data_IF_438621408881
#
_entry.id   IF_438621408881
#
_cell.length_a   1.000
_cell.length_b   1.000
_cell.length_c   1.000
_cell.angle_alpha   90.00
_cell.angle_beta   90.00
_cell.angle_gamma   90.00
#
_symmetry.space_group_name_H-M   'P 1'
#
loop_
_entity.id
_entity.type
_entity.pdbx_description
1 polymer ?
#
# COMPACT_ATOMS: atom_id res chain seq x y z
N UNK A 1 7.71 -20.66 -4.46
CA UNK A 1 8.37 -20.86 -2.83
C UNK A 1 9.29 -20.38 -1.83
N UNK A 2 9.70 -19.16 -1.80
CA UNK A 2 10.41 -19.09 -0.90
C UNK A 2 10.18 -19.73 0.72
N UNK A 3 10.90 -20.88 1.10
CA UNK A 3 10.89 -21.41 2.75
C UNK A 3 11.01 -20.18 3.58
N UNK A 4 10.05 -19.39 4.17
CA UNK A 4 10.03 -18.11 5.13
C UNK A 4 11.30 -17.93 5.83
N UNK A 5 12.24 -17.45 5.76
CA UNK A 5 13.30 -17.45 7.20
C UNK A 5 12.80 -17.38 8.30
N UNK A 6 11.73 -17.19 8.99
CA UNK A 6 10.82 -18.14 10.37
C UNK A 6 11.04 -19.39 10.25
N UNK A 7 10.83 -19.97 9.13
CA UNK A 7 10.89 -21.48 8.95
C UNK A 7 12.26 -22.58 9.86
N UNK A 8 13.41 -21.72 9.25
CA UNK A 8 14.69 -22.07 9.63
C UNK A 8 15.57 -21.04 11.00
N UNK A 9 14.43 -20.38 11.62
CA UNK A 9 14.68 -19.88 13.12
C UNK A 9 13.56 -21.04 13.86
N UNK A 10 13.27 -21.98 13.44
CA UNK A 10 12.09 -22.57 14.16
C UNK A 10 13.27 -23.99 13.84
N UNK A 11 13.19 -24.25 12.69
CA UNK A 11 14.43 -25.60 12.66
C UNK A 11 15.36 -25.52 13.66
N UNK A 12 16.57 -24.02 13.66
CA UNK A 12 17.28 -23.80 14.68
C UNK A 12 17.01 -24.06 16.26
N UNK A 13 15.82 -23.18 16.37
CA UNK A 13 15.67 -23.47 17.63
C UNK A 13 15.35 -25.14 18.41
N UNK A 14 14.41 -26.01 17.52
CA UNK A 14 14.47 -27.13 17.37
C UNK A 14 15.35 -27.91 17.99
N UNK A 15 16.15 -27.64 17.25
CA UNK A 15 18.00 -28.34 17.05
C UNK A 15 18.76 -28.22 18.39
N UNK A 16 18.33 -26.72 18.71
CA UNK A 16 19.24 -26.11 20.26
C UNK A 16 18.46 -26.97 21.49
N UNK A 17 17.52 -26.44 21.24
CA UNK A 17 16.77 -27.39 22.48
C UNK A 17 17.31 -28.81 22.52
N UNK A 18 17.17 -29.79 21.48
CA UNK A 18 17.41 -31.24 21.52
C UNK A 18 18.89 -31.27 22.03
N UNK A 19 19.61 -30.80 21.33
CA UNK A 19 21.14 -30.41 22.13
C UNK A 19 21.42 -30.19 23.57
N UNK A 20 20.85 -28.91 24.12
CA UNK A 20 20.70 -28.87 25.04
C UNK A 20 19.92 -29.93 26.00
N UNK A 21 19.38 -30.52 25.65
CA UNK A 21 18.58 -31.72 26.81
C UNK A 21 19.54 -32.93 26.95
N UNK A 22 20.39 -32.81 25.73
CA UNK A 22 20.87 -34.13 26.04
C UNK A 22 22.13 -33.96 26.41
N UNK A 23 22.38 -32.19 26.51
CA UNK A 23 23.71 -32.09 27.31
C UNK A 23 23.74 -32.06 29.00
N UNK A 24 22.46 -31.29 29.58
CA UNK A 24 21.15 -31.62 30.16
C UNK A 24 21.19 -33.12 30.80
N UNK A 25 20.77 -33.60 30.02
CA UNK A 25 20.73 -35.28 30.40
C UNK A 25 22.17 -36.17 30.65
N UNK A 26 23.06 -35.70 30.07
CA UNK A 26 24.53 -36.02 30.16
C UNK A 26 25.47 -35.35 31.96
N UNK A 27 24.86 -33.98 31.53
CA UNK A 27 25.27 -33.96 33.15
C UNK A 27 24.59 -34.25 34.14
N UNK A 28 23.28 -34.63 34.30
CA UNK A 28 22.86 -34.93 35.50
C UNK A 28 23.20 -36.75 35.53
N UNK A 29 23.33 -37.61 34.88
CA UNK A 29 24.25 -38.70 35.12
C UNK A 29 25.35 -38.50 35.54
N UNK A 30 26.27 -37.79 35.01
CA UNK A 30 27.30 -37.31 35.72
C UNK A 30 27.46 -37.01 37.41
N UNK A 31 26.53 -36.19 37.73
CA UNK A 31 26.30 -35.70 38.79
C UNK A 31 26.12 -36.93 39.74
N UNK A 32 24.98 -37.76 39.11
CA UNK A 32 24.51 -39.28 39.75
C UNK A 32 25.50 -40.08 40.46
N UNK A 33 26.51 -40.37 39.77
CA UNK A 33 28.04 -40.83 39.78
C UNK A 33 29.12 -40.40 40.85
N UNK A 34 28.65 -39.14 41.15
CA UNK A 34 29.73 -38.45 41.78
C UNK A 34 29.19 -37.18 42.70
N UNK A 35 29.13 -38.06 44.22
CA UNK A 35 29.46 -37.41 45.23
C UNK A 35 30.41 -36.07 45.80
N UNK A 36 29.96 -35.02 45.55
CA UNK A 36 31.08 -33.76 46.38
C UNK A 36 31.27 -34.11 47.57
N UNK A 37 32.42 -34.08 47.61
CA UNK A 37 32.97 -34.03 49.37
C UNK A 37 33.15 -32.47 49.57
N UNK A 38 33.83 -31.86 48.66
CA UNK A 38 33.97 -30.35 49.09
C UNK A 38 32.70 -29.66 48.49
N UNK A 39 32.02 -28.19 49.17
CA UNK A 39 31.15 -27.68 49.56
C UNK A 39 31.54 -26.38 47.97
N UNK A 40 32.49 -26.02 47.72
CA UNK A 40 33.38 -25.06 47.00
C UNK A 40 33.05 -25.54 45.15
N UNK A 41 33.30 -27.09 45.38
CA UNK A 41 32.74 -27.63 43.90
C UNK A 41 31.31 -27.94 43.29
N UNK A 42 30.64 -27.99 44.90
CA UNK A 42 29.26 -27.55 44.64
C UNK A 42 28.59 -26.66 44.30
N UNK A 43 29.38 -25.27 44.96
CA UNK A 43 28.81 -23.75 44.35
C UNK A 43 29.12 -23.67 42.88
N UNK A 44 30.20 -24.43 42.23
CA UNK A 44 30.54 -24.04 41.41
C UNK A 44 29.50 -24.75 39.87
N UNK A 45 29.56 -25.86 40.34
CA UNK A 45 28.73 -26.75 39.78
C UNK A 45 27.15 -25.71 39.62
N UNK A 46 26.74 -25.37 40.80
CA UNK A 46 25.22 -24.79 40.54
C UNK A 46 24.94 -23.67 39.63
N UNK A 47 26.36 -22.69 39.85
CA UNK A 47 26.66 -21.34 39.23
C UNK A 47 26.36 -21.95 37.95
N UNK A 48 27.50 -23.07 37.53
CA UNK A 48 27.14 -23.25 35.71
C UNK A 48 26.31 -23.40 35.50
N UNK A 49 25.04 -24.60 35.95
CA UNK A 49 23.50 -24.83 35.92
C UNK A 49 22.89 -23.86 35.57
N UNK A 50 22.54 -22.85 36.62
CA UNK A 50 22.42 -21.81 36.96
C UNK A 50 22.16 -20.56 35.60
N UNK A 51 23.70 -20.30 35.16
CA UNK A 51 24.17 -20.02 34.09
C UNK A 51 23.34 -20.18 32.51
N UNK A 52 23.87 -21.88 32.55
CA UNK A 52 23.48 -22.52 31.13
C UNK A 52 22.13 -22.42 31.13
N UNK A 53 21.31 -22.66 32.08
CA UNK A 53 19.68 -22.58 32.18
C UNK A 53 19.17 -20.80 31.68
N UNK A 54 20.15 -20.11 32.45
CA UNK A 54 19.81 -18.50 31.74
C UNK A 54 19.73 -18.33 30.37
N UNK A 55 20.81 -18.71 30.05
CA UNK A 55 20.96 -18.45 28.43
C UNK A 55 19.68 -19.47 27.34
N UNK A 56 19.64 -20.72 28.21
CA UNK A 56 18.71 -21.15 27.35
C UNK A 56 17.45 -20.57 27.50
N UNK A 57 16.70 -20.12 28.82
CA UNK A 57 15.50 -19.27 28.75
C UNK A 57 15.75 -17.90 27.87
N UNK A 58 16.54 -17.29 27.72
CA UNK A 58 17.16 -15.91 26.89
C UNK A 58 16.59 -16.24 25.36
N UNK A 59 17.39 -17.41 25.24
CA UNK A 59 17.25 -18.04 23.56
C UNK A 59 15.92 -18.71 22.85
N UNK A 60 15.09 -19.22 23.96
CA UNK A 60 13.44 -19.49 23.95
C UNK A 60 13.10 -18.81 23.62
N UNK A 61 12.97 -17.62 24.80
CA UNK A 61 12.36 -16.32 25.21
C UNK A 61 12.28 -15.82 23.39
N UNK A 62 13.72 -15.02 23.16
CA UNK A 62 13.96 -14.47 22.04
C UNK A 62 13.45 -15.81 20.67
N UNK A 63 13.46 -16.77 20.85
CA UNK A 63 12.52 -17.41 19.71
C UNK A 63 11.16 -17.62 19.15
N UNK A 64 10.57 -17.30 20.65
CA UNK A 64 9.15 -17.41 20.97
C UNK A 64 8.99 -15.94 20.42
N UNK A 65 9.38 -15.12 20.78
CA UNK A 65 9.16 -13.64 20.87
C UNK A 65 9.20 -13.64 18.69
N UNK A 66 10.28 -13.71 17.80
CA UNK A 66 10.80 -13.40 16.66
C UNK A 66 9.28 -14.71 15.87
N UNK A 67 9.00 -15.77 16.60
CA UNK A 67 7.65 -16.50 16.17
C UNK A 67 6.46 -15.95 15.65
N UNK A 68 6.02 -15.06 17.24
CA UNK A 68 5.25 -14.84 17.31
C UNK A 68 4.47 -13.24 16.64
N UNK A 69 5.94 -12.50 16.19
CA UNK A 69 5.75 -11.60 15.33
C UNK A 69 5.92 -11.47 14.24
N UNK A 70 6.29 -12.80 13.60
CA UNK A 70 6.05 -13.63 12.55
C UNK A 70 4.87 -13.98 12.12
N UNK A 71 3.82 -14.71 12.82
CA UNK A 71 2.63 -15.03 12.86
C UNK A 71 1.52 -14.20 12.61
N UNK A 72 1.82 -12.57 13.79
CA UNK A 72 1.31 -11.87 13.78
C UNK A 72 1.07 -11.09 12.39
N UNK A 73 2.34 -10.96 11.42
CA UNK A 73 2.72 -10.42 10.83
C UNK A 73 2.15 -11.01 8.87
N UNK A 74 1.90 -12.21 9.77
CA UNK A 74 0.94 -13.05 8.62
C UNK A 74 0.02 -13.36 8.53
N UNK A 75 -0.78 -13.05 9.62
CA UNK A 75 -2.10 -12.78 9.90
C UNK A 75 -2.86 -11.83 9.79
N UNK A 76 -1.67 -10.69 10.04
CA UNK A 76 -2.31 -9.02 9.47
C UNK A 76 -2.49 -8.52 7.57
N UNK A 77 -0.90 -9.77 6.97
CA UNK A 77 -1.43 -9.63 5.85
C UNK A 77 -2.55 -10.43 5.30
N UNK A 78 -2.79 -11.86 5.75
CA UNK A 78 -4.08 -12.41 5.44
C UNK A 78 -5.48 -11.96 5.24
N UNK A 79 -5.58 -11.03 6.64
CA UNK A 79 -6.52 -10.54 6.85
C UNK A 79 -6.87 -8.64 5.90
N UNK A 80 -5.45 -8.68 5.38
CA UNK A 80 -5.78 -7.41 4.38
C UNK A 80 -6.27 -7.74 3.14
N UNK A 81 -5.25 -9.53 2.43
CA UNK A 81 -5.85 -9.77 1.60
C UNK A 81 -7.58 -9.76 1.22
N UNK A 82 -7.92 -10.60 2.76
CA UNK A 82 -9.53 -10.74 2.66
C UNK A 82 -10.51 -9.78 2.39
N UNK A 83 -9.80 -8.59 3.44
CA UNK A 83 -10.57 -7.48 3.40
C UNK A 83 -10.59 -6.88 1.92
N UNK A 84 -9.36 -6.97 1.36
CA UNK A 84 -9.39 -6.39 -0.06
C UNK A 84 -10.56 -7.61 -1.09
N UNK A 85 -10.62 -8.57 -1.01
CA UNK A 85 -11.11 -9.66 -1.55
C UNK A 85 -13.03 -9.20 -1.22
N UNK A 86 -13.00 -8.87 -0.10
CA UNK A 86 -14.63 -8.52 0.06
C UNK A 86 -14.88 -7.02 -0.47
N UNK A 87 -14.04 -5.99 -0.22
CA UNK A 87 -13.98 -4.75 -0.90
C UNK A 87 -14.21 -4.93 -2.08
N UNK A 88 -13.76 -5.39 -3.12
CA UNK A 88 -13.35 -5.57 -4.61
C UNK A 88 -14.84 -6.04 -5.19
N UNK A 89 -14.92 -7.01 -4.54
CA UNK A 89 -15.89 -7.81 -4.43
C UNK A 89 -17.48 -6.64 -4.82
N UNK A 90 -17.39 -5.79 -3.32
CA UNK A 90 -18.27 -4.96 -3.13
C UNK A 90 -18.64 -3.49 -4.66
N UNK A 91 -17.05 -3.22 -4.83
CA UNK A 91 -17.09 -2.29 -5.34
C UNK A 91 -17.40 -2.79 -6.96
N UNK A 92 -16.84 -4.13 -7.58
CA UNK A 92 -17.43 -4.61 -8.55
C UNK A 92 -19.23 -4.80 -8.72
N UNK A 93 -19.59 -4.89 -7.83
CA UNK A 93 -21.11 -5.09 -7.42
C UNK A 93 -21.67 -4.07 -7.87
N UNK A 94 -21.65 -3.20 -7.38
CA UNK A 94 -21.86 -1.94 -7.25
C UNK A 94 -22.46 -1.34 -8.84
N UNK A 95 -21.42 -0.79 -9.79
CA UNK A 95 -21.26 -0.36 -10.93
C UNK A 95 -22.42 -1.71 -12.13
N UNK A 96 -21.93 -3.02 -12.05
CA UNK A 96 -22.49 -3.86 -12.57
C UNK A 96 -24.34 -4.13 -12.33
N UNK A 97 -24.44 -3.66 -10.50
CA UNK A 97 -26.05 -3.75 -10.56
C UNK A 97 -26.72 -2.17 -11.01
N UNK A 98 -26.02 -1.21 -10.92
CA UNK A 98 -26.13 0.29 -12.03
C UNK A 98 -26.49 -0.20 -13.46
N UNK A 99 -25.00 -0.85 -14.14
CA UNK A 99 -25.47 -0.96 -15.25
C UNK A 99 -26.63 -1.95 -15.84
N UNK A 100 -26.81 -2.73 -14.81
CA UNK A 100 -28.34 -3.54 -15.17
C UNK A 100 -29.80 -2.90 -14.93
N UNK A 101 -29.31 -1.85 -13.69
CA UNK A 101 -30.87 -0.97 -13.97
C UNK A 101 -30.95 -0.03 -15.18
N UNK A 102 -29.74 0.28 -15.44
CA UNK A 102 -30.03 1.43 -16.85
C UNK A 102 -30.58 0.22 -17.59
N UNK A 103 -29.73 -0.74 -18.18
CA UNK A 103 -30.22 -1.80 -19.37
C UNK A 103 -31.58 -2.11 -19.63
N UNK A 104 -32.44 -2.55 -17.69
CA UNK A 104 -33.86 -3.13 -17.84
C UNK A 104 -34.52 -1.54 -17.97
N UNK A 105 -33.86 -0.67 -17.30
CA UNK A 105 -34.96 0.72 -17.71
C UNK A 105 -35.08 0.63 -19.27
N UNK A 106 -33.64 0.86 -20.16
CA UNK A 106 -34.45 1.27 -21.68
C UNK A 106 -35.24 -0.40 -21.90
N UNK A 107 -35.24 -1.55 -21.82
CA UNK A 107 -35.55 -2.48 -22.18
C UNK A 107 -37.18 -2.20 -21.86
N UNK A 108 -37.69 -1.96 -20.72
CA UNK A 108 -39.08 -2.00 -20.18
C UNK A 108 -39.91 -0.79 -20.62
N UNK A 109 -38.88 0.10 -20.64
CA UNK A 109 -39.73 1.72 -20.73
C UNK A 109 -39.62 2.72 -21.60
N UNK A 110 -40.97 2.72 -22.46
CA UNK A 110 -40.67 3.90 -23.94
C UNK A 110 -40.63 5.38 -23.41
N UNK A 111 -39.35 5.65 -23.10
CA UNK A 111 -38.52 7.02 -22.80
C UNK A 111 -38.57 7.84 -23.40
N UNK A 112 -38.74 9.44 -23.55
CA UNK A 112 -37.92 10.27 -24.57
C UNK A 112 -36.99 10.17 -24.64
N UNK A 113 -36.25 10.81 -25.81
CA UNK A 113 -34.82 10.38 -26.94
C UNK A 113 -34.04 11.41 -25.63
N UNK A 114 -34.35 12.35 -24.67
CA UNK A 114 -33.07 12.90 -24.01
C UNK A 114 -33.02 12.28 -22.94
N UNK A 115 -34.23 11.76 -21.84
CA UNK A 115 -34.16 10.64 -21.50
C UNK A 115 -33.41 9.32 -21.28
N UNK A 116 -33.20 9.01 -22.32
CA UNK A 116 -32.36 7.55 -23.51
C UNK A 116 -31.09 8.10 -23.14
N UNK A 117 -30.66 9.03 -23.77
CA UNK A 117 -29.49 9.37 -23.83
C UNK A 117 -28.63 10.13 -22.30
N UNK A 118 -29.47 10.35 -21.44
CA UNK A 118 -29.09 10.15 -20.34
C UNK A 118 -28.88 9.10 -19.32
N UNK A 119 -29.52 7.77 -19.57
CA UNK A 119 -29.41 6.39 -19.37
C UNK A 119 -28.68 5.58 -19.71
N UNK A 120 -27.70 5.96 -21.45
CA UNK A 120 -27.18 5.38 -21.91
C UNK A 120 -25.32 6.15 -21.27
N UNK A 121 -25.29 7.42 -21.25
CA UNK A 121 -24.13 8.16 -20.65
C UNK A 121 -24.07 7.87 -19.21
N UNK A 122 -24.81 7.27 -18.57
CA UNK A 122 -24.77 7.28 -17.10
C UNK A 122 -24.17 5.71 -16.75
N UNK A 123 -24.98 4.39 -18.02
CA UNK A 123 -24.22 3.39 -18.61
C UNK A 123 -22.72 3.28 -18.88
N UNK A 124 -22.76 3.83 -20.02
CA UNK A 124 -21.07 4.65 -20.35
C UNK A 124 -20.03 4.58 -19.23
N UNK A 125 -20.39 5.99 -18.12
CA UNK A 125 -19.54 6.06 -16.96
C UNK A 125 -19.32 4.83 -16.12
N UNK A 126 -20.56 4.10 -15.95
CA UNK A 126 -20.23 3.11 -14.93
C UNK A 126 -19.62 1.53 -15.83
N UNK A 127 -19.09 1.49 -16.77
CA UNK A 127 -18.57 0.56 -17.71
C UNK A 127 -16.81 0.95 -17.53
N UNK A 128 -16.47 2.74 -17.70
CA UNK A 128 -15.47 3.36 -17.75
C UNK A 128 -14.98 3.21 -16.52
N UNK A 129 -15.67 3.20 -15.01
CA UNK A 129 -15.27 3.09 -13.57
C UNK A 129 -15.40 1.59 -13.80
N UNK A 130 -15.92 0.47 -14.17
CA UNK A 130 -15.66 -1.02 -14.20
C UNK A 130 -14.01 -1.14 -14.73
N UNK A 131 -13.94 -0.71 -15.93
CA UNK A 131 -12.64 -0.98 -16.39
C UNK A 131 -11.69 -0.50 -15.95
N UNK A 132 -11.47 0.69 -15.24
CA UNK A 132 -10.92 1.30 -14.27
C UNK A 132 -10.27 0.48 -13.31
N UNK A 133 -11.30 0.14 -12.28
CA UNK A 133 -11.04 -0.89 -11.26
C UNK A 133 -9.92 -2.29 -11.66
N UNK A 134 -10.90 -2.98 -12.99
CA UNK A 134 -10.17 -3.98 -13.29
C UNK A 134 -8.58 -4.04 -13.87
N UNK A 135 -8.33 -2.51 -14.36
CA UNK A 135 -7.21 -2.26 -14.78
C UNK A 135 -6.16 -1.98 -13.59
N UNK A 136 -6.74 -1.23 -12.56
CA UNK A 136 -5.91 -1.09 -11.60
C UNK A 136 -5.51 -2.68 -10.74
N UNK A 137 -6.71 -3.47 -10.33
CA UNK A 137 -6.23 -4.48 -10.12
C UNK A 137 -5.14 -5.44 -10.87
N UNK A 138 -5.13 -5.61 -11.81
CA UNK A 138 -4.23 -6.13 -13.03
C UNK A 138 -2.74 -5.25 -12.90
N UNK A 139 -2.59 -3.94 -12.65
CA UNK A 139 -1.60 -3.09 -12.44
C UNK A 139 -0.79 -3.88 -10.99
N UNK A 140 -1.85 -3.35 -9.81
CA UNK A 140 -1.47 -4.24 -8.85
C UNK A 140 -0.91 -5.83 -8.99
N UNK A 141 -1.11 -6.73 -9.87
CA UNK A 141 -0.90 -8.01 -9.75
C UNK A 141 0.58 -8.05 -10.60
N UNK A 142 0.49 -7.02 -11.23
CA UNK A 142 1.57 -7.23 -12.39
C UNK A 142 3.00 -6.37 -11.36
N UNK A 143 2.59 -5.95 -10.70
CA UNK A 143 3.48 -4.97 -9.85
C UNK A 143 4.23 -5.96 -8.59
N UNK A 144 3.31 -6.79 -8.40
CA UNK A 144 3.60 -7.92 -7.22
C UNK A 144 4.74 -9.08 -7.85
N UNK A 145 4.35 -9.03 -9.16
CA UNK A 145 5.51 -10.18 -10.15
C UNK A 145 6.65 -9.23 -10.37
N UNK A 146 6.84 -7.82 -10.26
CA UNK A 146 7.64 -8.04 -10.95
C UNK A 146 7.54 -7.39 -12.55
N UNK A 147 6.23 -7.69 -13.25
CA UNK A 147 6.03 -8.34 -14.69
C UNK A 147 6.26 -6.46 -15.43
N UNK A 148 6.82 -5.90 -14.23
CA UNK A 148 6.29 -4.35 -15.02
C UNK A 148 7.83 -4.23 -16.15
N UNK A 149 7.93 -3.98 -17.18
CA UNK A 149 9.18 -3.45 -18.07
C UNK A 149 8.87 -1.65 -18.21
N UNK A 150 9.69 -1.29 -17.62
CA UNK A 150 9.88 0.18 -17.63
C UNK A 150 10.01 1.05 -19.33
N UNK A 151 9.08 1.94 -19.96
CA UNK A 151 8.80 2.21 -21.36
C UNK A 151 9.57 3.91 -21.11
N UNK A 152 10.92 4.14 -20.81
CA UNK A 152 10.72 5.56 -21.11
C UNK A 152 10.89 6.16 -22.30
N UNK A 153 10.62 7.49 -22.92
CA UNK A 153 10.68 8.26 -23.82
C UNK A 153 10.90 9.74 -23.39
N UNK A 154 11.48 10.35 -24.49
CA UNK A 154 11.41 11.90 -24.18
C UNK A 154 10.02 12.47 -23.99
N UNK A 155 9.50 12.97 -23.07
CA UNK A 155 8.27 12.97 -22.44
C UNK A 155 8.57 14.88 -21.79
N UNK A 156 7.56 15.79 -22.70
CA UNK A 156 7.26 16.99 -21.74
C UNK A 156 6.00 16.75 -21.11
N UNK A 157 6.32 16.87 -19.94
CA UNK A 157 5.48 16.71 -18.48
C UNK A 157 4.59 17.84 -18.75
N UNK A 158 5.04 18.88 -18.82
CA UNK A 158 4.37 20.23 -18.65
C UNK A 158 2.65 19.91 -19.91
N UNK A 159 3.12 19.79 -21.02
CA UNK A 159 2.12 19.18 -21.76
C UNK A 159 1.27 18.52 -21.25
N UNK A 160 1.85 17.04 -20.58
CA UNK A 160 0.90 16.08 -20.30
C UNK A 160 0.28 16.11 -18.91
N UNK A 161 1.19 17.35 -18.44
CA UNK A 161 -0.17 17.38 -17.08
C UNK A 161 -1.44 18.62 -17.61
N UNK A 162 -0.78 19.23 -18.50
CA UNK A 162 -1.70 20.03 -18.64
C UNK A 162 -3.16 19.81 -19.35
N UNK A 163 -2.93 18.78 -20.40
CA UNK A 163 -3.52 17.88 -20.75
C UNK A 163 -4.39 17.34 -20.14
N UNK A 164 -3.83 16.14 -19.18
CA UNK A 164 -4.96 15.90 -17.67
C UNK A 164 -5.56 16.83 -17.07
N UNK A 165 -5.07 17.58 -16.53
CA UNK A 165 -5.80 18.69 -15.92
C UNK A 165 -6.75 19.69 -16.88
N UNK A 166 -6.74 19.69 -17.77
CA UNK A 166 -7.90 20.91 -18.32
C UNK A 166 -8.94 19.40 -19.03
N UNK A 167 -8.90 17.94 -19.04
CA UNK A 167 -9.87 16.87 -18.66
C UNK A 167 -10.51 17.31 -17.70
N UNK A 168 -9.80 17.34 -16.46
CA UNK A 168 -10.67 17.31 -15.26
C UNK A 168 -11.57 18.36 -15.19
N UNK A 169 -10.51 19.84 -15.39
CA UNK A 169 -11.38 20.96 -15.36
C UNK A 169 -12.73 20.77 -16.30
N UNK A 170 -12.80 20.00 -17.62
CA UNK A 170 -14.14 20.04 -17.90
C UNK A 170 -14.81 19.22 -17.00
N UNK A 171 -14.72 18.53 -16.73
CA UNK A 171 -15.99 17.46 -15.82
C UNK A 171 -15.69 18.06 -14.53
N UNK A 172 -14.92 18.59 -13.59
CA UNK A 172 -15.35 19.45 -12.40
C UNK A 172 -15.14 21.05 -12.53
N UNK A 173 -16.14 21.34 -11.66
CA UNK A 173 -15.88 23.18 -11.67
C UNK A 173 -14.47 24.17 -12.26
N UNK A 174 -13.85 24.43 -12.91
CA UNK A 174 -12.88 24.86 -13.19
C UNK A 174 -11.90 25.86 -12.45
N UNK A 175 -12.80 26.17 -11.42
CA UNK A 175 -12.14 27.10 -10.11
C UNK A 175 -11.35 26.15 -9.21
N UNK A 176 -11.29 25.12 -9.21
CA UNK A 176 -11.11 23.76 -8.32
C UNK A 176 -9.67 23.53 -8.54
N UNK A 177 -9.04 23.70 -9.22
CA UNK A 177 -7.50 22.93 -10.29
C UNK A 177 -7.05 24.46 -10.36
N UNK A 178 -5.45 24.26 -9.37
CA UNK A 178 -4.49 25.27 -9.66
C UNK A 178 -3.42 24.97 -9.62
N UNK A 179 -2.50 25.44 -10.62
CA UNK A 179 -1.70 24.57 -11.59
C UNK A 179 -0.21 25.44 -11.41
N UNK A 180 0.86 25.44 -10.98
CA UNK A 180 1.45 25.97 -10.84
C UNK A 180 3.12 25.06 -11.72
N UNK A 181 3.57 25.42 -12.79
CA UNK A 181 4.79 24.69 -13.59
C UNK A 181 5.31 25.32 -14.30
N UNK A 182 6.48 25.23 -14.77
CA UNK A 182 7.37 25.64 -15.46
C UNK A 182 6.42 25.17 -16.93
N UNK A 183 6.34 26.31 -17.75
CA UNK A 183 6.16 26.27 -19.66
C UNK A 183 6.36 24.82 -20.02
N UNK A 184 7.79 24.83 -19.90
CA UNK A 184 8.16 23.52 -20.87
C UNK A 184 8.79 22.44 -19.56
N UNK A 185 8.80 21.28 -19.70
CA UNK A 185 9.62 20.67 -18.32
C UNK A 185 10.04 19.15 -19.47
N UNK A 186 11.04 18.82 -20.37
CA UNK A 186 11.62 17.33 -20.99
C UNK A 186 12.13 16.70 -19.74
N UNK A 187 11.80 15.51 -20.01
CA UNK A 187 12.59 14.16 -19.59
C UNK A 187 12.43 12.81 -20.08
N UNK A 188 12.95 11.84 -19.05
CA UNK A 188 12.94 10.67 -19.84
C UNK A 188 11.99 9.47 -19.10
N UNK A 189 10.61 9.39 -19.43
CA UNK A 189 9.76 8.98 -18.28
C UNK A 189 8.99 7.90 -19.14
N UNK A 190 8.12 7.08 -18.19
CA UNK A 190 6.78 6.19 -19.06
C UNK A 190 5.55 6.80 -18.96
N UNK A 191 5.07 7.59 -19.92
CA UNK A 191 3.81 8.10 -20.28
C UNK A 191 2.65 7.60 -19.59
N UNK A 192 2.54 6.42 -19.44
CA UNK A 192 1.78 5.95 -19.00
C UNK A 192 1.48 5.18 -17.79
N UNK A 193 2.65 5.32 -16.64
CA UNK A 193 2.88 5.01 -15.25
C UNK A 193 2.50 6.44 -15.51
N UNK A 194 3.00 7.54 -15.89
CA UNK A 194 2.91 8.83 -15.39
C UNK A 194 1.49 9.40 -15.34
N UNK A 195 0.73 9.10 -16.16
CA UNK A 195 -0.82 9.47 -16.62
C UNK A 195 -1.12 8.70 -15.49
N UNK A 196 -0.63 7.48 -14.88
CA UNK A 196 -1.39 6.61 -13.67
C UNK A 196 -1.51 7.01 -12.67
N UNK A 197 0.07 7.70 -12.40
CA UNK A 197 0.41 8.46 -11.26
C UNK A 197 -0.71 9.95 -10.94
N UNK A 198 -0.64 10.29 -11.91
CA UNK A 198 -1.49 12.47 -12.06
C UNK A 198 -2.64 11.23 -11.49
N UNK A 199 -3.55 10.67 -12.26
CA UNK A 199 -4.46 10.69 -12.23
C UNK A 199 -5.17 9.83 -10.26
N UNK A 200 -4.54 8.95 -10.32
CA UNK A 200 -4.67 8.43 -8.31
C UNK A 200 -4.25 9.44 -7.94
N UNK A 201 -3.36 10.48 -7.97
CA UNK A 201 -3.50 11.24 -6.86
C UNK A 201 -3.82 12.44 -6.80
N UNK A 202 -4.38 12.83 -8.37
CA UNK A 202 -6.00 13.44 -8.47
C UNK A 202 -6.98 13.34 -7.83
N UNK A 203 -7.50 12.30 -8.58
CA UNK A 203 -9.00 11.01 -8.14
C UNK A 203 -8.96 11.16 -6.50
N UNK A 204 -7.63 10.86 -5.65
CA UNK A 204 -8.11 11.05 -3.98
C UNK A 204 -7.69 12.31 -4.06
N UNK A 205 -6.96 13.26 -4.44
CA UNK A 205 -7.42 14.80 -3.93
C UNK A 205 -9.10 14.95 -3.83
N UNK A 206 -9.45 14.79 -5.24
CA UNK A 206 -10.85 15.61 -5.30
C UNK A 206 -11.79 15.11 -4.47
N UNK A 207 -11.72 13.02 -4.29
CA UNK A 207 -12.51 12.18 -3.55
C UNK A 207 -12.65 12.89 -2.19
N UNK A 208 -11.14 13.27 -1.64
CA UNK A 208 -10.67 13.41 -0.14
C UNK A 208 -11.42 15.06 0.23
N UNK A 209 -10.65 15.79 -0.80
CA UNK A 209 -10.81 17.18 -0.73
C UNK A 209 -12.50 17.92 -0.64
N UNK A 210 -13.26 17.22 -1.08
CA UNK A 210 -14.53 17.81 -1.25
C UNK A 210 -14.98 18.40 -2.31
N UNK A 211 -16.15 18.72 -3.40
CA UNK A 211 -16.42 18.89 -4.74
C UNK A 211 -16.67 20.45 -3.97
N UNK A 212 -15.85 21.24 -3.11
CA UNK A 212 -15.82 22.65 -3.19
C UNK A 212 -14.60 23.24 -3.00
N UNK A 213 -13.68 22.79 -2.58
CA UNK A 213 -11.75 23.04 -1.98
C UNK A 213 -10.99 22.90 -2.76
N UNK A 214 -10.05 23.51 -2.99
CA UNK A 214 -9.46 24.15 -4.10
C UNK A 214 -8.16 22.74 -3.55
N UNK A 215 -7.58 22.68 -5.22
CA UNK A 215 -6.51 21.71 -5.59
C UNK A 215 -5.64 21.55 -5.89
N UNK A 216 -3.93 22.02 -5.33
CA UNK A 216 -2.86 23.07 -6.16
C UNK A 216 -2.39 21.61 -6.30
N UNK A 217 -1.59 21.87 -7.78
CA UNK A 217 -0.23 20.96 -8.17
C UNK A 217 0.35 22.29 -9.00
N UNK A 218 1.57 21.62 -7.75
CA UNK A 218 3.13 22.18 -8.66
C UNK A 218 4.07 21.54 -8.80
N UNK A 219 4.78 21.92 -10.23
CA UNK A 219 5.51 20.75 -10.66
C UNK A 219 6.78 21.74 -10.89
N UNK A 220 8.11 21.53 -10.24
CA UNK A 220 9.19 22.21 -10.17
C UNK A 220 10.31 20.65 -10.20
N UNK A 221 11.35 21.72 -11.31
CA UNK A 221 12.46 21.04 -11.54
C UNK A 221 13.90 21.36 -10.83
N UNK A 222 14.47 20.70 -9.97
CA UNK A 222 15.06 20.68 -8.81
C UNK A 222 16.40 20.08 -9.34
N UNK A 223 17.39 20.75 -10.13
CA UNK A 223 18.70 20.12 -10.71
C UNK A 223 18.51 18.37 -12.04
N UNK A 224 18.54 17.71 -11.25
CA UNK A 224 18.24 16.08 -11.82
C UNK A 224 17.17 15.71 -11.61
N UNK A 225 16.43 16.20 -10.99
CA UNK A 225 14.84 15.70 -10.67
C UNK A 225 13.88 16.48 -11.18
N UNK A 226 12.95 16.43 -10.95
CA UNK A 226 11.63 17.01 -10.77
C UNK A 226 10.56 16.20 -9.77
N UNK A 227 10.01 17.44 -9.02
CA UNK A 227 9.35 17.34 -7.86
C UNK A 227 7.52 17.51 -8.45
N UNK A 228 6.89 16.71 -8.05
CA UNK A 228 5.52 17.10 -8.44
C UNK A 228 4.77 16.71 -6.93
N UNK A 229 4.26 17.81 -6.94
CA UNK A 229 3.81 17.79 -5.83
C UNK A 229 1.45 18.58 -5.61
N UNK A 230 0.63 17.15 -4.84
CA UNK A 230 -0.84 17.67 -5.34
C UNK A 230 -1.27 17.81 -3.90
N UNK A 231 -2.04 18.76 -3.61
CA UNK A 231 -2.26 19.39 -2.27
C UNK A 231 -3.66 19.56 -2.18
N UNK A 232 -4.39 18.99 -1.49
CA UNK A 232 -5.76 19.10 -1.35
C UNK A 232 -6.04 19.39 0.32
N UNK A 233 -7.46 19.85 0.30
CA UNK A 233 -7.42 20.83 1.52
C UNK A 233 -8.38 19.45 2.19
N UNK A 234 -8.69 18.31 2.59
CA UNK A 234 -9.52 17.40 2.71
C UNK A 234 -9.06 17.11 4.20
N UNK A 235 -9.42 15.68 4.98
CA UNK A 235 -9.26 15.88 6.41
C UNK A 235 -8.20 15.43 6.84
N UNK A 236 -6.84 15.37 5.83
CA UNK A 236 -5.31 14.92 6.45
C UNK A 236 -5.13 13.33 6.62
N UNK A 237 -3.86 12.76 6.63
CA UNK A 237 -3.73 11.66 6.89
C UNK A 237 -3.08 11.71 8.47
N UNK A 238 -3.10 10.65 9.23
CA UNK A 238 -2.27 11.04 10.76
C UNK A 238 -0.85 10.71 10.49
N UNK A 239 -0.19 10.85 10.99
CA UNK A 239 1.15 11.08 10.67
C UNK A 239 1.84 9.32 11.00
N UNK A 240 0.73 8.94 11.80
CA UNK A 240 1.36 6.96 11.71
C UNK A 240 0.96 6.61 10.68
N UNK A 241 0.21 6.37 9.98
CA UNK A 241 -0.58 6.48 8.35
C UNK A 241 -0.01 6.79 7.14
N UNK A 242 0.55 7.71 7.28
CA UNK A 242 1.34 8.64 6.08
C UNK A 242 2.78 7.52 5.45
N UNK A 243 3.31 6.17 6.24
CA UNK A 243 4.00 5.40 5.57
C UNK A 243 3.37 4.02 5.15
N UNK A 244 2.14 3.75 5.59
CA UNK A 244 1.02 2.69 5.38
C UNK A 244 0.26 3.12 4.33
N UNK A 245 -0.44 4.00 3.71
CA UNK A 245 -1.46 4.32 2.35
C UNK A 245 -0.55 4.27 1.57
N UNK A 246 0.26 3.26 1.01
CA UNK A 246 1.28 3.32 -0.07
C UNK A 246 1.44 1.69 0.36
N UNK A 247 1.16 0.93 1.31
CA UNK A 247 1.26 -0.16 1.15
C UNK A 247 -0.38 -1.08 0.46
N UNK A 248 -0.36 -2.03 -0.04
CA UNK A 248 -1.29 -2.88 -0.75
C UNK A 248 -2.41 -3.01 -0.32
N UNK A 249 -3.49 -2.84 -0.65
CA UNK A 249 -4.90 -3.01 0.34
C UNK A 249 -4.82 -1.93 1.35
N UNK A 250 -4.13 -0.73 1.76
CA UNK A 250 -4.65 -0.29 2.81
C UNK A 250 -5.29 1.38 2.94
N UNK A 251 -5.98 1.31 3.85
CA UNK A 251 -7.36 2.14 3.92
C UNK A 251 -7.39 2.80 5.26
N UNK A 252 -7.20 3.91 5.21
CA UNK A 252 -7.54 4.96 6.53
C UNK A 252 -8.47 4.69 6.67
N UNK A 253 -8.81 4.24 8.23
CA UNK A 253 -10.00 3.92 9.11
C UNK A 253 -10.41 2.85 9.12
N UNK A 254 -11.48 2.05 9.98
CA UNK A 254 -12.22 0.55 10.12
C UNK A 254 -13.36 0.63 8.73
N UNK A 255 -13.46 -0.96 8.59
CA UNK A 255 -14.59 -0.54 7.48
C UNK A 255 -16.07 -0.34 8.14
N UNK A 256 -16.09 -0.15 9.11
CA UNK A 256 -17.37 0.53 9.35
C UNK A 256 -17.45 1.87 9.86
N UNK A 257 -16.82 2.35 10.03
CA UNK A 257 -16.31 4.13 9.82
C UNK A 257 -16.09 4.55 8.44
N UNK A 258 -15.96 3.40 7.17
CA UNK A 258 -15.49 4.27 5.95
C UNK A 258 -17.09 4.63 5.48
N UNK A 259 -16.47 6.53 5.18
CA UNK A 259 -17.86 6.63 4.33
C UNK A 259 -17.57 7.04 2.96
N UNK A 260 -16.30 6.36 2.25
CA UNK A 260 -15.74 6.52 0.75
C UNK A 260 -15.74 4.90 0.15
N UNK A 261 -16.12 4.80 -0.66
CA UNK A 261 -15.55 3.85 -1.95
C UNK A 261 -14.17 3.72 -2.22
N UNK A 262 -12.68 2.49 -2.36
CA UNK A 262 -12.32 2.45 -3.08
C UNK A 262 -11.31 1.06 -2.73
N UNK A 263 -10.66 0.61 -3.73
CA UNK A 263 -9.93 -0.33 -3.72
C UNK A 263 -8.55 -0.50 -2.50
N UNK A 264 -8.20 0.49 -2.21
CA UNK A 264 -6.64 0.60 -1.93
C UNK A 264 -5.40 0.51 -2.26
N UNK A 265 -5.90 0.34 -3.99
CA UNK A 265 -4.71 -0.07 -4.49
C UNK A 265 -4.18 1.14 -5.59
N UNK A 266 -4.81 2.57 -5.49
CA UNK A 266 -4.02 3.48 -6.45
C UNK A 266 -2.94 4.21 -5.85
N UNK A 267 -2.89 3.86 -4.33
CA UNK A 267 -1.62 4.65 -3.89
C UNK A 267 -0.43 3.69 -3.90
N UNK A 268 -0.39 2.29 -3.88
CA UNK A 268 0.31 1.18 -3.96
C UNK A 268 0.47 1.25 -5.31
N UNK A 269 -0.04 1.25 -6.29
CA UNK A 269 0.36 1.50 -7.83
C UNK A 269 1.59 2.71 -7.99
N UNK A 270 0.59 3.77 -7.39
CA UNK A 270 1.27 5.24 -7.67
C UNK A 270 2.78 4.97 -6.68
N UNK A 271 3.15 4.18 -5.92
CA UNK A 271 4.43 3.45 -5.28
C UNK A 271 5.22 3.03 -5.92
N UNK A 272 4.89 2.02 -6.67
CA UNK A 272 5.15 1.23 -7.55
C UNK A 272 5.95 1.71 -8.72
N UNK A 273 5.16 2.46 -9.54
CA UNK A 273 5.49 3.46 -10.31
C UNK A 273 6.34 4.35 -10.63
N UNK A 274 6.38 5.72 -9.00
CA UNK A 274 7.08 6.00 -8.46
C UNK A 274 8.81 5.47 -8.11
N UNK A 275 8.78 3.90 -7.81
CA UNK A 275 9.75 3.57 -7.39
C UNK A 275 10.65 2.87 -9.11
N UNK A 276 9.71 2.05 -9.99
CA UNK A 276 10.11 2.21 -11.42
C UNK A 276 11.02 2.92 -11.71
N UNK A 277 10.33 4.21 -11.59
CA UNK A 277 11.12 5.55 -12.14
C UNK A 277 12.75 6.11 -11.57
N UNK A 278 12.87 5.03 -10.61
CA UNK A 278 13.46 5.48 -9.27
C UNK A 278 13.41 6.70 -8.45
N UNK A 279 12.17 7.18 -8.29
CA UNK A 279 12.02 7.64 -7.53
C UNK A 279 11.59 7.70 -6.11
N UNK A 280 10.90 8.96 -5.58
CA UNK A 280 10.15 8.58 -4.38
C UNK A 280 8.63 9.27 -4.04
N UNK A 281 8.36 8.78 -3.27
CA UNK A 281 6.64 9.47 -3.06
C UNK A 281 6.77 9.96 -1.55
N UNK A 282 6.08 10.98 -1.28
CA UNK A 282 5.96 11.14 0.34
C UNK A 282 4.46 11.23 0.65
N UNK A 283 3.95 11.49 1.62
CA UNK A 283 3.04 12.19 2.10
C UNK A 283 3.00 13.21 3.53
N UNK A 284 2.85 14.70 3.22
CA UNK A 284 2.75 15.55 4.52
C UNK A 284 1.19 16.04 4.80
N UNK A 285 1.31 16.97 5.36
CA UNK A 285 0.23 17.60 5.89
C UNK A 285 0.11 19.26 5.14
N UNK A 286 -0.98 19.57 4.84
CA UNK A 286 -1.07 20.46 4.19
C UNK A 286 -1.67 21.40 5.05
N UNK A 287 -1.43 22.72 5.12
CA UNK A 287 -2.06 24.04 5.98
C UNK A 287 -2.92 24.78 5.00
N UNK A 288 -3.75 25.12 6.07
CA UNK A 288 -4.70 24.74 7.63
C UNK A 288 -5.04 23.84 7.65
N UNK A 289 -5.06 22.49 7.12
CA UNK A 289 -5.71 21.26 6.67
C UNK A 289 -5.68 20.45 5.80
N UNK A 290 -5.72 19.33 5.56
CA UNK A 290 -5.60 18.51 4.27
C UNK A 290 -4.12 17.48 4.14
N UNK A 291 -3.64 16.81 2.89
CA UNK A 291 -2.31 16.50 2.70
C UNK A 291 -2.16 16.72 1.46
N UNK A 292 -0.63 16.98 1.19
CA UNK A 292 0.29 16.83 0.07
C UNK A 292 1.03 16.00 0.05
N UNK A 293 0.84 15.21 -1.64
CA UNK A 293 1.48 13.93 -1.93
C UNK A 293 2.59 14.49 -2.78
N UNK A 294 3.89 14.68 -2.56
CA UNK A 294 5.22 14.69 -2.93
C UNK A 294 5.46 13.73 -3.71
N UNK A 295 6.22 13.92 -4.85
CA UNK A 295 6.35 12.59 -6.21
C UNK A 295 7.61 13.40 -6.29
N UNK A 296 9.23 12.60 -6.53
CA UNK A 296 10.36 13.39 -6.51
C UNK A 296 10.80 12.20 -7.66
N UNK A 297 10.98 12.56 -9.05
CA UNK A 297 11.48 11.88 -10.27
C UNK A 297 12.73 12.39 -10.60
N UNK A 298 14.01 11.01 -11.02
CA UNK A 298 14.99 11.66 -11.97
C UNK A 298 14.38 11.61 -13.36
N UNK A 299 15.11 12.74 -13.96
CA UNK A 299 15.04 13.21 -15.35
C UNK A 299 16.10 12.85 -16.12
#
# INVERSE_FOLDING_TARGET
>A
MKKSKSAYWLYFLGAYVIVQFLWWGYHLIQLSTVIPQDNAQLSKRVGMVLGEGAVFLLILSFGIYRIRKSISKELALQQQQQNFLLTITHELKTPIAALKLYLQTLQKHHLPEEKKEGIIHGALEENERLGALIENILNATKAENKLFQLQKEELDLSALTQNLVSRYQSRFSASLLELQMPAQLMGAFDPHMLETIFVNLLENAIKYGGTQQQITIIIEKLDRFVTIKIADQGPGIAASERAQIFEKFYRVGSEETRKQAGSGLGLYIVGEYVRLHNGSIRCFENSPQGSIFEVILPI
#
